data_IF_616086286276
#
_entry.id   IF_616086286276
#
_cell.length_a   1.000
_cell.length_b   1.000
_cell.length_c   1.000
_cell.angle_alpha   90.00
_cell.angle_beta   90.00
_cell.angle_gamma   90.00
#
_symmetry.space_group_name_H-M   'P 1'
#
loop_
_entity.id
_entity.type
_entity.pdbx_description
1 polymer ?
#
# COMPACT_ATOMS: atom_id res chain seq x y z
N UNK A 1 -1.32 16.32 -31.45
CA UNK A 1 -1.49 15.21 -30.45
C UNK A 1 -0.41 15.19 -29.80
N UNK A 2 -0.23 14.98 -29.06
CA UNK A 2 0.92 13.90 -28.35
C UNK A 2 0.88 12.76 -28.83
N UNK A 3 2.17 11.92 -29.22
CA UNK A 3 2.44 10.82 -29.66
C UNK A 3 2.56 9.64 -28.75
N UNK A 4 2.05 8.82 -28.34
CA UNK A 4 2.54 7.68 -27.67
C UNK A 4 3.56 7.00 -27.40
N UNK A 5 4.62 6.64 -26.82
CA UNK A 5 5.29 5.87 -26.73
C UNK A 5 5.12 4.51 -26.78
N UNK A 6 6.00 3.88 -27.59
CA UNK A 6 6.08 1.90 -27.56
C UNK A 6 6.25 1.65 -25.72
N UNK A 7 4.98 0.76 -25.94
CA UNK A 7 4.97 0.21 -23.92
C UNK A 7 6.66 -0.30 -23.88
N UNK A 8 7.17 -0.77 -24.08
CA UNK A 8 8.24 -1.38 -23.83
C UNK A 8 9.46 -0.17 -23.74
N UNK A 9 9.00 1.06 -24.28
CA UNK A 9 9.92 2.29 -24.45
C UNK A 9 9.94 3.00 -23.31
N UNK A 10 8.54 3.10 -22.73
CA UNK A 10 7.72 3.82 -21.56
C UNK A 10 8.51 3.10 -20.16
N UNK A 11 8.52 1.45 -20.02
CA UNK A 11 8.64 0.63 -18.80
C UNK A 11 10.59 1.44 -18.75
N UNK A 12 11.00 1.47 -19.82
CA UNK A 12 13.02 1.62 -19.62
C UNK A 12 12.68 3.07 -19.25
N UNK A 13 11.96 3.75 -19.47
CA UNK A 13 12.31 5.48 -19.26
C UNK A 13 11.54 5.66 -17.86
N UNK A 14 10.22 5.66 -17.73
CA UNK A 14 9.12 5.69 -16.63
C UNK A 14 9.69 5.62 -15.33
N UNK A 15 9.74 6.22 -14.43
CA UNK A 15 10.35 6.10 -13.21
C UNK A 15 8.65 5.49 -12.51
N UNK A 16 9.19 5.10 -10.78
CA UNK A 16 7.62 4.87 -10.10
C UNK A 16 7.25 6.41 -9.72
N UNK A 17 5.79 6.36 -9.38
CA UNK A 17 4.93 7.25 -8.77
C UNK A 17 4.77 6.93 -7.56
N UNK A 18 5.46 8.37 -6.55
CA UNK A 18 4.63 8.21 -5.20
C UNK A 18 3.62 8.43 -4.83
N UNK A 19 2.62 7.76 -4.01
CA UNK A 19 1.40 8.55 -3.76
C UNK A 19 1.69 8.75 -2.30
N UNK A 20 1.11 9.62 -1.35
CA UNK A 20 0.87 9.77 -0.35
C UNK A 20 -0.70 10.26 0.13
N UNK A 21 -0.82 9.41 0.98
CA UNK A 21 -2.32 9.37 1.12
C UNK A 21 -2.77 9.83 2.71
N UNK A 22 -3.49 10.82 2.94
CA UNK A 22 -3.46 11.20 4.17
C UNK A 22 -4.82 12.15 4.00
N UNK A 23 -5.52 12.12 5.63
CA UNK A 23 -6.52 12.42 6.01
C UNK A 23 -6.63 14.50 6.13
N UNK A 24 -5.57 15.02 6.12
CA UNK A 24 -5.34 16.31 6.33
C UNK A 24 -5.63 16.88 5.02
N UNK A 25 -6.87 17.43 4.68
CA UNK A 25 -6.98 18.64 3.61
C UNK A 25 -6.35 19.37 2.88
N UNK A 26 -6.05 19.21 1.18
CA UNK A 26 -5.30 20.18 0.95
C UNK A 26 -5.84 21.11 1.44
N UNK A 27 -4.84 22.40 1.84
CA UNK A 27 -4.76 23.69 1.96
C UNK A 27 -5.13 24.58 1.06
N UNK A 28 -6.51 25.22 0.70
CA UNK A 28 -6.39 25.96 -0.34
C UNK A 28 -5.66 27.53 -0.41
N UNK A 29 -4.85 27.28 -1.31
CA UNK A 29 -4.09 28.30 -1.35
C UNK A 29 -2.89 29.03 -0.80
N UNK A 30 -2.12 28.23 0.67
CA UNK A 30 -1.21 28.91 1.31
C UNK A 30 0.02 27.81 0.31
N UNK A 31 0.47 29.07 -0.97
CA UNK A 31 2.33 28.62 -1.19
C UNK A 31 2.70 28.48 0.76
N UNK A 32 3.42 27.93 1.17
CA UNK A 32 4.69 27.43 2.49
C UNK A 32 5.30 28.97 2.19
N UNK A 33 5.02 29.67 3.71
CA UNK A 33 5.33 31.44 3.66
C UNK A 33 7.07 31.01 4.04
N UNK A 34 7.16 29.77 4.49
CA UNK A 34 8.98 29.27 4.58
C UNK A 34 9.95 29.08 3.55
N UNK A 35 9.25 28.83 2.38
CA UNK A 35 9.99 28.23 1.31
C UNK A 35 10.52 26.33 1.06
N UNK A 36 9.59 26.15 1.90
CA UNK A 36 9.53 24.58 2.42
C UNK A 36 8.49 23.87 1.31
N UNK A 37 9.23 22.85 0.60
CA UNK A 37 8.55 21.76 -0.68
C UNK A 37 7.47 21.02 0.19
N UNK A 38 6.44 21.06 -0.78
CA UNK A 38 5.56 20.20 -0.74
C UNK A 38 5.61 18.39 0.38
N UNK A 39 6.96 18.14 -0.09
CA UNK A 39 7.72 16.53 0.65
C UNK A 39 7.92 16.50 1.72
N UNK A 40 8.80 18.10 2.73
CA UNK A 40 8.66 18.13 3.62
C UNK A 40 7.62 18.46 4.85
N UNK A 41 6.45 18.56 4.13
CA UNK A 41 5.20 18.68 4.79
C UNK A 41 4.36 16.90 5.26
N UNK A 42 5.21 16.47 4.05
CA UNK A 42 4.36 14.98 4.28
C UNK A 42 5.00 13.91 5.57
N UNK A 43 6.32 14.15 5.57
CA UNK A 43 6.88 14.11 6.50
C UNK A 43 6.98 14.07 7.75
N UNK A 44 5.92 15.01 8.18
CA UNK A 44 5.57 15.78 9.42
C UNK A 44 4.01 15.25 9.46
N UNK A 45 3.08 15.10 8.39
CA UNK A 45 1.52 14.95 8.69
C UNK A 45 0.87 13.94 9.63
N UNK A 46 -0.10 15.15 10.45
CA UNK A 46 -0.58 13.99 11.32
C UNK A 46 -1.84 13.26 10.98
N UNK A 47 -2.24 13.89 9.59
CA UNK A 47 -3.14 12.74 9.30
C UNK A 47 -2.17 11.69 8.15
N UNK A 48 -1.61 11.76 8.04
CA UNK A 48 -0.65 10.49 7.01
C UNK A 48 -1.48 9.61 7.24
N UNK A 49 -1.76 8.46 6.48
CA UNK A 49 -2.42 7.34 6.33
C UNK A 49 -1.59 6.15 5.27
N UNK A 50 -0.53 6.53 4.16
CA UNK A 50 0.18 5.89 3.64
C UNK A 50 0.99 6.55 2.69
N UNK A 51 2.22 5.91 2.61
CA UNK A 51 2.78 5.80 0.96
C UNK A 51 3.15 4.55 0.42
N UNK A 52 2.44 4.65 -0.88
CA UNK A 52 2.74 3.82 -1.85
C UNK A 52 3.67 4.15 -3.27
N UNK A 53 4.42 3.30 -3.01
CA UNK A 53 4.94 3.61 -4.76
C UNK A 53 4.41 2.15 -6.33
N UNK A 54 3.76 2.95 -6.97
CA UNK A 54 3.46 2.47 -8.14
C UNK A 54 4.15 2.56 -9.26
N UNK A 55 4.53 1.46 -9.76
CA UNK A 55 5.83 0.51 -10.71
C UNK A 55 4.86 0.64 -12.08
N UNK A 56 5.81 1.35 -13.35
CA UNK A 56 5.27 1.01 -14.63
C UNK A 56 4.91 -0.08 -15.19
N UNK A 57 3.79 -0.05 -15.61
CA UNK A 57 3.37 -1.62 -16.23
C UNK A 57 2.67 -1.61 -17.54
N UNK A 58 2.20 -2.47 -18.09
CA UNK A 58 1.37 -2.90 -19.40
C UNK A 58 0.07 -3.31 -18.69
N UNK A 59 -0.94 -2.82 -19.15
CA UNK A 59 -2.70 -3.35 -18.88
C UNK A 59 -2.92 -4.29 -19.40
N UNK A 60 -3.37 -5.76 -19.19
CA UNK A 60 -4.36 -6.43 -20.21
C UNK A 60 -5.14 -6.16 -21.52
N UNK A 61 -5.61 -4.58 -21.29
CA UNK A 61 -6.44 -4.29 -22.15
C UNK A 61 -5.06 -3.15 -23.02
N UNK A 62 -4.29 -3.89 -22.89
CA UNK A 62 -3.77 -3.25 -24.25
C UNK A 62 -2.91 -1.40 -23.87
N UNK A 63 -3.39 -1.19 -23.07
CA UNK A 63 -2.79 0.47 -22.44
C UNK A 63 -1.40 0.13 -21.80
N UNK A 64 -0.48 1.31 -21.43
CA UNK A 64 0.28 1.16 -20.38
C UNK A 64 0.40 2.08 -19.44
N UNK A 65 1.06 2.09 -18.26
CA UNK A 65 1.00 3.36 -17.14
C UNK A 65 1.77 2.80 -16.04
N UNK A 66 1.28 3.16 -15.06
CA UNK A 66 1.55 2.66 -13.42
C UNK A 66 0.32 2.07 -12.83
N UNK A 67 1.06 0.80 -11.73
CA UNK A 67 -0.29 0.04 -11.37
C UNK A 67 0.65 -0.38 -9.90
N UNK A 68 0.04 -0.36 -8.86
CA UNK A 68 0.34 -0.98 -7.74
C UNK A 68 -0.83 -0.77 -6.74
N UNK A 69 -1.04 -1.50 -5.32
CA UNK A 69 -1.90 -1.82 -4.36
C UNK A 69 -1.09 -1.46 -2.88
N UNK A 70 -1.59 -1.52 -1.71
CA UNK A 70 -1.58 -1.21 -0.47
C UNK A 70 -2.74 -1.75 0.46
N UNK A 71 -2.29 -2.65 1.58
CA UNK A 71 -3.21 -2.70 2.60
C UNK A 71 -3.15 -1.90 3.95
N UNK A 72 -3.87 -1.17 4.44
CA UNK A 72 -3.65 -0.35 5.30
C UNK A 72 -4.87 -0.34 6.34
N UNK A 73 -4.29 0.24 7.86
CA UNK A 73 -5.29 0.08 8.74
C UNK A 73 -5.75 1.37 9.29
N UNK A 74 -7.05 2.22 9.07
CA UNK A 74 -7.25 3.35 9.15
C UNK A 74 -8.04 2.99 10.93
N UNK A 75 -7.93 4.00 11.64
CA UNK A 75 -8.94 4.10 12.33
C UNK A 75 -10.34 5.32 11.97
N UNK A 76 -11.72 4.81 12.55
CA UNK A 76 -12.79 5.44 12.27
C UNK A 76 -13.29 5.85 13.95
N UNK A 77 -13.84 6.82 13.49
CA UNK A 77 -14.64 7.23 15.01
C UNK A 77 -15.80 6.83 14.85
N UNK A 78 -16.91 6.09 15.12
CA UNK A 78 -17.94 6.12 15.25
C UNK A 78 -18.81 7.01 15.87
N UNK A 79 -19.69 7.60 14.60
CA UNK A 79 -20.65 9.38 15.01
C UNK A 79 -21.86 8.69 16.05
N UNK A 80 -21.87 7.37 16.34
CA UNK A 80 -23.34 7.44 17.17
C UNK A 80 -22.67 7.53 19.18
N UNK A 81 -21.47 6.14 18.93
CA UNK A 81 -21.44 5.93 20.04
C UNK A 81 -19.71 6.71 20.54
N UNK A 82 -18.88 6.91 19.61
CA UNK A 82 -17.94 7.99 19.92
C UNK A 82 -16.74 7.02 19.76
N UNK A 83 -16.74 5.70 20.02
CA UNK A 83 -15.63 4.82 20.08
C UNK A 83 -14.70 4.64 18.71
N UNK A 84 -13.66 4.25 18.66
CA UNK A 84 -12.75 4.15 17.65
C UNK A 84 -12.57 3.10 17.18
N UNK A 85 -12.75 2.41 15.89
CA UNK A 85 -12.63 1.29 15.36
C UNK A 85 -11.36 1.34 14.15
N UNK A 86 -10.89 0.13 14.07
CA UNK A 86 -9.85 0.18 13.13
C UNK A 86 -10.45 -0.73 12.05
N UNK A 87 -10.51 -0.42 10.79
CA UNK A 87 -10.94 -1.04 9.55
C UNK A 87 -9.43 -1.48 8.63
N UNK A 88 -9.57 -2.74 8.18
CA UNK A 88 -8.55 -2.80 7.06
C UNK A 88 -8.89 -2.27 5.78
N UNK A 89 -8.33 -1.64 4.79
CA UNK A 89 -8.17 -0.32 3.87
C UNK A 89 -7.72 -1.52 2.37
N UNK A 90 -8.00 -1.98 1.71
CA UNK A 90 -7.34 -2.54 0.26
C UNK A 90 -7.30 -1.45 -1.00
N UNK A 91 -5.83 -0.68 -0.84
CA UNK A 91 -5.74 0.75 -1.99
C UNK A 91 -5.49 0.19 -3.18
N UNK A 92 -6.10 -0.04 -4.52
CA UNK A 92 -5.49 -0.30 -5.69
C UNK A 92 -5.57 0.92 -6.48
N UNK A 93 -4.81 1.25 -6.98
CA UNK A 93 -4.61 2.67 -8.06
C UNK A 93 -3.76 1.97 -8.93
N UNK A 94 -4.49 2.41 -10.05
CA UNK A 94 -3.92 2.35 -11.77
C UNK A 94 -3.96 3.60 -12.18
N UNK A 95 -2.86 4.44 -12.81
CA UNK A 95 -2.50 5.56 -13.42
C UNK A 95 -2.49 5.19 -14.92
N UNK A 96 -3.33 5.56 -16.34
CA UNK A 96 -3.34 5.05 -17.68
C UNK A 96 -2.60 6.30 -18.31
N UNK A 97 -1.14 5.55 -19.01
CA UNK A 97 -1.21 7.30 -19.93
C UNK A 97 -1.87 7.19 -21.25
N UNK A 98 -2.70 8.73 -21.15
CA UNK A 98 -3.40 8.93 -22.27
C UNK A 98 -3.20 8.29 -23.91
N UNK A 99 -3.40 7.90 -24.41
CA UNK A 99 -3.43 7.98 -25.85
C UNK A 99 -2.54 6.35 -25.86
N UNK A 100 -2.00 5.34 -25.07
CA UNK A 100 -1.08 4.11 -24.98
C UNK A 100 -2.11 3.28 -25.19
N UNK A 101 -3.21 3.25 -25.62
CA UNK A 101 -4.40 1.82 -26.18
C UNK A 101 -3.99 2.11 -27.65
N UNK A 102 -3.17 3.06 -28.16
CA UNK A 102 -2.68 2.47 -29.81
C UNK A 102 -1.41 2.39 -30.06
N UNK A 103 -0.66 2.58 -29.01
CA UNK A 103 1.04 2.04 -29.34
C UNK A 103 0.99 0.60 -29.34
N UNK A 104 1.89 0.04 -30.53
CA UNK A 104 2.66 -1.07 -30.76
C UNK A 104 3.90 -0.99 -30.38
N UNK A 105 3.90 -1.78 -29.80
CA UNK A 105 5.69 -2.58 -29.51
C UNK A 105 6.10 -3.61 -30.62
N UNK A 106 6.79 -3.05 -31.45
CA UNK A 106 7.22 -4.18 -32.18
C UNK A 106 8.27 -5.76 -31.62
N UNK A 107 8.16 -5.74 -29.98
CA UNK A 107 8.63 -6.55 -30.15
C UNK A 107 8.09 -8.18 -28.89
N UNK A 108 6.57 -7.43 -29.15
CA UNK A 108 5.42 -8.35 -28.51
C UNK A 108 5.25 -9.89 -28.68
N UNK A 109 6.04 -10.59 -29.72
CA UNK A 109 6.28 -12.02 -30.02
C UNK A 109 6.91 -12.65 -29.16
N UNK A 110 7.79 -12.13 -28.29
CA UNK A 110 8.55 -13.24 -27.51
C UNK A 110 8.39 -12.87 -26.08
N UNK A 111 7.77 -12.42 -24.98
CA UNK A 111 7.48 -12.06 -23.48
C UNK A 111 6.36 -12.34 -22.96
N UNK A 112 5.61 -13.42 -23.31
CA UNK A 112 4.62 -14.02 -22.74
C UNK A 112 4.74 -14.94 -21.82
N UNK A 113 5.46 -15.11 -20.81
CA UNK A 113 6.04 -16.23 -20.15
C UNK A 113 7.10 -15.49 -18.91
N UNK A 114 6.16 -14.74 -17.80
CA UNK A 114 6.98 -14.55 -16.66
C UNK A 114 6.43 -13.29 -15.73
N UNK A 115 5.12 -13.58 -15.37
CA UNK A 115 4.35 -13.17 -14.17
C UNK A 115 3.54 -13.96 -13.47
N UNK A 116 3.96 -15.16 -13.30
CA UNK A 116 2.39 -15.87 -12.67
C UNK A 116 3.03 -16.60 -11.43
N UNK A 117 3.64 -16.06 -10.75
CA UNK A 117 4.10 -15.98 -9.02
C UNK A 117 4.24 -15.24 -7.76
N UNK A 118 2.81 -14.81 -7.81
CA UNK A 118 3.23 -14.36 -6.40
C UNK A 118 2.13 -15.46 -5.45
N UNK A 119 2.15 -16.25 -5.06
CA UNK A 119 2.35 -16.79 -4.29
C UNK A 119 1.95 -16.58 -2.66
N UNK A 120 1.10 -16.92 -2.18
CA UNK A 120 -0.14 -17.08 -0.84
C UNK A 120 1.09 -17.34 -0.11
N UNK A 121 1.83 -16.82 0.57
CA UNK A 121 2.46 -17.26 2.32
C UNK A 121 1.73 -16.28 3.08
N UNK A 122 0.83 -17.28 3.58
CA UNK A 122 0.19 -17.01 4.80
C UNK A 122 0.82 -18.20 6.00
N UNK A 123 1.50 -17.82 6.46
CA UNK A 123 1.69 -18.86 7.93
C UNK A 123 0.96 -18.39 8.96
N UNK A 124 0.18 -19.56 9.70
CA UNK A 124 -1.20 -19.66 10.76
C UNK A 124 0.02 -20.12 11.97
N UNK A 125 0.57 -19.41 12.63
CA UNK A 125 0.85 -19.52 14.21
C UNK A 125 -0.24 -18.95 14.97
N UNK A 126 -1.03 -19.94 15.33
CA UNK A 126 -1.99 -20.26 16.63
C UNK A 126 -1.76 -21.75 16.88
N UNK A 127 -1.39 -21.55 17.61
CA UNK A 127 -1.34 -22.58 19.14
C UNK A 127 -1.57 -22.24 20.30
N UNK A 128 -1.97 -21.76 21.53
CA UNK A 128 -3.24 -22.58 21.99
C UNK A 128 -2.21 -22.65 23.48
N UNK A 129 -2.05 -22.58 24.11
CA UNK A 129 -2.20 -21.66 25.75
C UNK A 129 -2.04 -23.58 26.08
N UNK A 130 -1.34 -23.72 27.44
CA UNK A 130 -1.17 -24.90 28.29
C UNK A 130 -0.10 -24.47 29.33
N UNK A 131 -0.96 -24.11 30.63
CA UNK A 131 -0.30 -24.07 31.77
C UNK A 131 -0.19 -25.19 32.53
N UNK A 132 0.61 -25.36 33.40
CA UNK A 132 0.54 -26.47 34.20
C UNK A 132 0.88 -25.75 35.63
N UNK A 133 -0.08 -26.21 36.23
CA UNK A 133 -0.48 -25.83 37.88
C UNK A 133 0.20 -27.03 38.34
N UNK A 134 1.29 -26.19 39.68
CA UNK A 134 1.55 -26.67 41.09
C UNK A 134 2.41 -27.97 41.09
N UNK A 135 3.51 -27.87 41.69
CA UNK A 135 4.33 -28.65 42.63
C UNK A 135 4.92 -27.75 43.64
N UNK A 136 4.45 -27.74 44.68
CA UNK A 136 5.14 -28.22 46.20
C UNK A 136 4.00 -27.49 47.06
N UNK A 137 3.41 -28.23 47.71
CA UNK A 137 2.69 -28.91 48.99
C UNK A 137 3.51 -29.98 49.96
N UNK A 138 4.21 -29.37 50.87
CA UNK A 138 5.07 -29.89 51.77
C UNK A 138 4.91 -29.13 52.93
N UNK A 139 4.64 -29.15 53.68
CA UNK A 139 3.97 -28.83 55.30
C UNK A 139 4.69 -28.47 56.07
N UNK A 140 4.71 -27.70 57.01
CA UNK A 140 4.92 -27.76 58.69
C UNK A 140 3.92 -27.16 59.33
N UNK A 141 3.97 -27.36 60.88
CA UNK A 141 3.88 -28.60 61.76
C UNK A 141 2.40 -28.54 62.04
N UNK A 142 1.80 -29.83 63.02
CA UNK A 142 0.60 -29.42 63.69
C UNK A 142 0.64 -28.96 64.92
N UNK A 143 -0.23 -28.67 65.58
CA UNK A 143 -0.58 -28.16 66.98
C UNK A 143 -1.13 -29.24 67.83
N UNK A 144 -0.50 -29.34 68.89
CA UNK A 144 -1.43 -29.99 70.10
C UNK A 144 -0.20 -29.83 71.14
#
# INVERSE_FOLDING_TARGET
MQGALAPSKFKESAQPLHLHITHTPPSAGEKPEDGSTAEAAVATDAGHVASISIQPTDFSTGSYGWKGNRRVNVELTNPETGHKETVAVMINVNATVVGSKSAKDPKADEAEAEEKEEAHEEAPQAAHEEAPQATHDTAPPEEK
#
